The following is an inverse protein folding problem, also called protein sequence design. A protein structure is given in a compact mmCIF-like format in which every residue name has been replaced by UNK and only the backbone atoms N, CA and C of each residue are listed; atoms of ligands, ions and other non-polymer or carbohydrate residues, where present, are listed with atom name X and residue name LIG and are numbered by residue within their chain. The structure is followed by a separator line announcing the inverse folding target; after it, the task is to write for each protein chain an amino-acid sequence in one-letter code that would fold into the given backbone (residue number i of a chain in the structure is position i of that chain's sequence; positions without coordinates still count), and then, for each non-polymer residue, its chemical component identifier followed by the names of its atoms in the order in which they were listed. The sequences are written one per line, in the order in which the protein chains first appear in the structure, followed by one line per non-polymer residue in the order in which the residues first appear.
data_IF_908808027287
#
_entry.id   IF_908808027287
#
_cell.length_a   1.000
_cell.length_b   1.000
_cell.length_c   1.000
_cell.angle_alpha   90.00
_cell.angle_beta   90.00
_cell.angle_gamma   90.00
#
_symmetry.space_group_name_H-M   'P 1'
#
loop_
_entity.id
_entity.type
_entity.pdbx_description
1 polymer ?
#
# COMPACT_ATOMS: atom_id res chain seq x y z
N UNK A 1 4.71 4.89 11.07
CA UNK A 1 4.52 3.61 11.75
C UNK A 1 4.74 3.29 13.34
N UNK A 2 3.95 2.92 13.95
CA UNK A 2 3.95 2.90 15.56
C UNK A 2 2.11 2.36 15.95
N UNK A 3 2.20 2.38 17.13
CA UNK A 3 1.00 2.26 17.78
C UNK A 3 -0.71 2.96 17.33
N UNK A 4 -0.47 3.64 16.30
CA UNK A 4 -1.61 4.21 15.83
C UNK A 4 -2.43 3.13 14.34
N UNK A 5 -1.12 3.19 14.26
CA UNK A 5 -1.21 2.07 12.62
C UNK A 5 -1.23 0.88 12.94
N UNK A 6 -1.22 0.06 13.89
CA UNK A 6 -1.59 -1.17 14.49
C UNK A 6 -2.81 -1.41 15.00
N UNK A 7 -3.57 -0.26 15.78
CA UNK A 7 -4.87 -0.19 16.29
C UNK A 7 -5.82 -0.05 15.47
N UNK A 8 -5.17 1.12 14.01
CA UNK A 8 -6.21 1.44 12.55
C UNK A 8 -6.42 0.38 12.03
N UNK A 9 -5.45 -0.88 11.80
CA UNK A 9 -5.11 -2.04 10.99
C UNK A 9 -6.17 -2.74 11.80
N UNK A 10 -6.33 -2.86 13.23
CA UNK A 10 -7.08 -4.22 13.86
C UNK A 10 -8.52 -3.76 13.58
N UNK A 11 -8.58 -2.02 13.76
CA UNK A 11 -10.57 -1.41 13.38
C UNK A 11 -11.16 -1.92 12.44
N UNK A 12 -9.79 -1.91 11.16
CA UNK A 12 -10.11 -1.92 9.56
C UNK A 12 -10.58 -3.69 9.79
N UNK A 13 -9.66 -4.72 10.75
CA UNK A 13 -9.88 -5.90 10.14
C UNK A 13 -11.36 -6.41 11.35
N UNK A 14 -11.32 -5.60 12.18
CA UNK A 14 -12.58 -6.11 12.38
C UNK A 14 -14.04 -5.72 11.97
N UNK A 15 -14.10 -4.62 11.36
CA UNK A 15 -14.81 -4.43 10.47
C UNK A 15 -14.85 -4.81 8.90
N UNK A 16 -14.08 -5.11 8.26
CA UNK A 16 -13.66 -5.33 6.85
C UNK A 16 -13.19 -7.36 7.20
N UNK A 17 -13.75 -8.00 8.50
CA UNK A 17 -13.13 -8.85 8.42
C UNK A 17 -13.13 -10.17 6.94
N UNK A 18 -13.83 -9.99 6.42
CA UNK A 18 -13.61 -10.83 4.91
C UNK A 18 -12.77 -10.41 4.16
N UNK A 19 -12.63 -9.11 4.04
CA UNK A 19 -11.39 -8.36 2.97
C UNK A 19 -10.10 -7.40 3.91
N UNK A 20 -10.32 -8.13 4.81
CA UNK A 20 -9.39 -7.39 5.56
C UNK A 20 -7.89 -8.22 4.90
N UNK A 21 -7.55 -9.32 4.69
CA UNK A 21 -6.30 -9.66 3.55
C UNK A 21 -6.20 -9.91 1.98
N UNK A 22 -7.28 -9.07 1.77
CA UNK A 22 -7.62 -8.91 0.99
C UNK A 22 -7.11 -7.70 -0.14
N UNK A 23 -6.39 -7.53 -1.08
CA UNK A 23 -5.54 -8.55 -1.87
C UNK A 23 -4.51 -8.89 -1.07
N UNK A 24 -3.87 -9.84 -1.37
CA UNK A 24 -2.72 -10.25 -0.82
C UNK A 24 -1.43 -9.19 -0.26
N UNK A 25 -0.49 -8.98 0.65
CA UNK A 25 0.19 -8.21 0.65
C UNK A 25 1.47 -8.47 1.02
N UNK A 26 2.60 -8.10 0.54
CA UNK A 26 3.68 -8.00 1.71
C UNK A 26 3.97 -6.61 2.18
N UNK A 27 4.43 -5.95 2.95
CA UNK A 27 5.36 -4.78 3.24
C UNK A 27 6.83 -5.09 3.68
N UNK A 28 7.41 -4.59 2.66
CA UNK A 28 9.09 -5.15 2.40
C UNK A 28 9.79 -3.37 3.17
N UNK A 29 10.71 -3.71 3.96
CA UNK A 29 11.55 -2.49 4.53
C UNK A 29 13.03 -2.95 3.93
N UNK A 30 13.46 -2.03 2.91
CA UNK A 30 14.52 -1.89 1.62
C UNK A 30 15.66 -1.11 2.93
N UNK A 31 15.48 0.15 3.60
CA UNK A 31 16.45 0.70 4.42
C UNK A 31 15.63 1.14 5.13
N UNK A 32 16.11 1.65 6.33
CA UNK A 32 16.04 2.72 7.13
C UNK A 32 14.65 3.56 6.67
N UNK A 33 14.81 4.08 5.62
CA UNK A 33 14.00 5.15 4.89
C UNK A 33 13.06 4.54 4.17
N UNK A 34 13.50 3.70 3.52
CA UNK A 34 12.99 3.17 2.67
C UNK A 34 12.06 1.73 2.01
N UNK A 35 10.64 1.74 1.64
CA UNK A 35 9.78 1.26 1.97
C UNK A 35 9.42 0.21 1.03
N UNK A 36 8.51 -0.94 0.82
CA UNK A 36 7.67 -1.08 -0.82
C UNK A 36 6.54 -1.93 0.08
N UNK A 37 5.17 -1.78 -0.78
CA UNK A 37 3.95 -2.22 -0.37
C UNK A 37 4.33 -3.24 -1.71
N UNK A 38 3.35 -4.43 -1.64
CA UNK A 38 3.29 -5.16 -2.95
C UNK A 38 2.03 -5.76 -2.64
N UNK A 39 0.90 -5.68 -3.76
CA UNK A 39 -0.29 -6.08 -3.55
C UNK A 39 -0.29 -7.01 -5.02
N UNK A 40 -0.94 -8.42 -4.53
CA UNK A 40 -1.26 -9.28 -5.59
C UNK A 40 -2.40 -9.24 -6.16
N UNK A 41 -2.09 -8.56 -7.52
CA UNK A 41 -3.41 -7.97 -8.57
C UNK A 41 -3.53 -9.05 -9.70
N UNK A 42 -3.04 -9.74 -9.50
CA UNK A 42 -2.99 -10.70 -11.34
C UNK A 42 -4.44 -10.52 -12.02
N UNK A 43 -4.32 -10.29 -13.03
CA UNK A 43 -5.57 -9.95 -13.80
C UNK A 43 -6.58 -8.77 -13.61
N UNK A 44 -6.10 -8.00 -12.80
CA UNK A 44 -6.37 -6.36 -12.85
C UNK A 44 -5.19 -5.50 -13.85
N UNK A 45 -5.91 -4.65 -14.32
CA UNK A 45 -5.29 -3.54 -15.40
C UNK A 45 -5.14 -2.31 -14.44
N UNK A 46 -4.42 -1.59 -14.80
CA UNK A 46 -4.41 -0.10 -14.12
C UNK A 46 -5.40 0.74 -14.30
N UNK A 47 -6.60 0.06 -14.99
CA UNK A 47 -7.63 1.29 -15.38
C UNK A 47 -8.47 0.93 -14.02
N UNK A 48 -8.41 -0.55 -13.90
CA UNK A 48 -9.33 -0.97 -12.64
C UNK A 48 -8.81 -0.66 -11.57
N UNK A 49 -7.76 0.03 -11.45
CA UNK A 49 -7.11 0.49 -9.80
C UNK A 49 -6.90 1.87 -9.60
N UNK A 50 -7.29 1.92 -8.73
CA UNK A 50 -7.38 3.71 -7.89
C UNK A 50 -6.31 3.40 -6.42
N UNK A 51 -5.61 4.67 -6.79
CA UNK A 51 -4.26 4.53 -5.56
C UNK A 51 -4.72 6.01 -4.83
N UNK A 52 -4.55 6.32 -3.89
CA UNK A 52 -5.46 7.65 -3.43
C UNK A 52 -4.16 7.80 -1.80
N UNK A 53 -3.89 8.78 -1.51
CA UNK A 53 -3.51 9.34 -0.04
C UNK A 53 -4.66 10.53 0.12
N UNK A 54 -4.91 10.26 1.31
CA UNK A 54 -5.69 11.19 2.01
C UNK A 54 -5.37 11.32 3.68
N UNK A 55 -5.30 12.22 4.28
CA UNK A 55 -5.24 12.23 5.66
C UNK A 55 -4.25 10.99 6.34
N UNK A 56 -2.81 11.21 5.84
CA UNK A 56 -1.71 9.79 6.22
C UNK A 56 -2.46 8.35 6.14
N UNK A 57 -3.48 8.29 5.02
CA UNK A 57 -3.99 7.25 4.82
C UNK A 57 -3.98 6.83 2.90
N UNK A 58 -3.26 5.58 3.19
CA UNK A 58 -2.96 5.15 1.64
C UNK A 58 -4.22 4.02 1.50
N UNK A 59 -5.12 4.72 0.23
CA UNK A 59 -5.86 3.64 -0.15
C UNK A 59 -5.70 3.25 -1.92
N UNK A 60 -6.31 1.55 -1.66
CA UNK A 60 -5.70 1.31 -3.28
C UNK A 60 -7.31 0.08 -3.11
N UNK A 61 -7.90 0.78 -4.46
CA UNK A 61 -9.47 0.23 -4.45
C UNK A 61 -9.63 -0.07 -5.81
N UNK A 62 -10.24 -0.99 -6.05
CA UNK A 62 -10.85 -1.29 -7.45
C UNK A 62 -12.95 -1.74 -6.83
N UNK A 63 -13.31 -0.85 -7.76
CA UNK A 63 -14.96 -0.76 -7.62
C UNK A 63 -16.07 -1.19 -8.89
N UNK A 64 -15.06 -1.12 -9.91
CA UNK A 64 -15.64 -1.98 -11.06
C UNK A 64 -14.56 -2.89 -11.66
N UNK A 65 -14.27 -3.91 -11.46
CA UNK A 65 -13.37 -4.97 -12.07
C UNK A 65 -13.56 -5.10 -13.96
N UNK A 66 -12.54 -5.06 -14.55
CA UNK A 66 -12.99 -5.79 -15.31
C UNK A 66 -13.24 -7.09 -15.93
N UNK A 67 -14.08 -7.13 -16.50
CA UNK A 67 -15.13 -8.86 -17.15
C UNK A 67 -14.13 -9.99 -17.28
N UNK A 68 -14.60 -10.72 -16.25
CA UNK A 68 -13.88 -12.22 -16.59
C UNK A 68 -13.97 -12.34 -17.92
N UNK A 69 -13.57 -13.77 -18.80
CA UNK A 69 -13.81 -14.03 -20.41
C UNK A 69 -15.44 -14.49 -20.52
N UNK A 70 -16.50 -13.25 -20.87
CA UNK A 70 -17.67 -14.35 -21.17
C UNK A 70 -18.15 -15.26 -22.27
N UNK A 71 -17.40 -15.26 -22.85
CA UNK A 71 -17.07 -16.48 -24.24
C UNK A 71 -16.51 -17.75 -23.52
N UNK A 72 -16.47 -17.47 -22.46
CA UNK A 72 -15.72 -19.22 -22.23
C UNK A 72 -16.52 -20.03 -20.39
N UNK A 73 -16.91 -20.64 -20.93
CA UNK A 73 -17.09 -21.42 -19.46
C UNK A 73 -15.94 -21.96 -18.31
N UNK A 74 -16.34 -21.86 -17.41
CA UNK A 74 -15.01 -21.84 -16.36
C UNK A 74 -15.41 -23.23 -15.74
N UNK A 75 -14.69 -24.52 -15.83
CA UNK A 75 -14.21 -25.72 -15.04
C UNK A 75 -14.14 -25.61 -13.64
N UNK A 76 -13.04 -24.53 -13.53
CA UNK A 76 -12.40 -24.43 -11.92
C UNK A 76 -12.40 -22.87 -12.27
N UNK A 77 -12.65 -22.36 -10.90
CA UNK A 77 -12.23 -20.66 -10.83
C UNK A 77 -11.50 -20.59 -9.63
N UNK A 78 -10.70 -20.33 -9.66
CA UNK A 78 -9.88 -19.91 -8.42
C UNK A 78 -9.82 -18.94 -8.24
N UNK A 79 -9.52 -18.38 -9.02
CA UNK A 79 -9.32 -16.37 -9.03
C UNK A 79 -9.81 -15.67 -9.35
N UNK A 80 -10.51 -14.66 -8.51
CA UNK A 80 -12.07 -13.74 -9.06
C UNK A 80 -11.12 -12.87 -8.69
N UNK A 81 -11.70 -12.09 -9.70
CA UNK A 81 -11.24 -10.05 -9.94
C UNK A 81 -12.25 -9.74 -9.21
N UNK A 82 -12.70 -9.08 -7.81
CA UNK A 82 -13.62 -8.36 -6.91
C UNK A 82 -13.27 -6.71 -7.15
N UNK A 83 -14.14 -6.55 -6.84
CA UNK A 83 -14.12 -5.32 -5.97
C UNK A 83 -13.59 -5.45 -4.59
N UNK A 84 -12.82 -4.06 -4.31
CA UNK A 84 -12.11 -4.39 -3.29
C UNK A 84 -11.43 -2.88 -2.44
N UNK A 85 -11.52 -2.41 -1.23
CA UNK A 85 -11.01 -1.00 -0.61
C UNK A 85 -10.18 -1.77 0.10
N UNK A 86 -8.84 -1.79 0.34
CA UNK A 86 -7.31 -1.85 0.87
C UNK A 86 -6.80 -0.42 1.54
N UNK A 87 -6.85 -0.11 2.71
CA UNK A 87 -5.91 0.97 2.92
C UNK A 87 -5.06 0.69 4.25
N UNK A 88 -4.01 1.67 4.53
CA UNK A 88 -3.18 1.77 5.45
C UNK A 88 -3.02 2.54 5.57
N UNK A 89 -2.69 2.86 7.24
CA UNK A 89 -2.52 4.47 7.86
C UNK A 89 -0.90 4.78 7.22
N UNK A 90 -0.24 5.56 7.14
CA UNK A 90 0.95 5.46 6.66
C UNK A 90 1.36 6.99 7.64
N UNK A 91 2.41 6.74 8.59
CA UNK A 91 2.93 8.01 9.39
C UNK A 91 3.42 9.17 8.59
N UNK A 92 3.29 10.49 9.10
CA UNK A 92 3.17 11.46 8.71
C UNK A 92 4.66 12.14 8.19
N UNK A 93 5.40 11.52 8.63
CA UNK A 93 6.67 11.33 7.97
C UNK A 93 6.87 10.39 5.90
N UNK A 94 6.13 9.50 6.21
CA UNK A 94 6.10 9.01 4.90
C UNK A 94 5.33 9.60 3.85
N UNK A 95 6.26 9.34 2.67
CA UNK A 95 5.34 9.87 1.11
C UNK A 95 5.08 8.19 -0.08
N UNK A 96 4.41 8.53 -0.43
CA UNK A 96 4.66 7.58 -1.92
C UNK A 96 5.23 8.00 -2.72
N UNK A 97 6.24 7.31 -2.84
CA UNK A 97 7.37 7.86 -4.27
C UNK A 97 7.36 7.40 -5.75
N UNK A 98 6.26 5.77 -5.56
CA UNK A 98 6.04 5.99 -7.02
C UNK A 98 5.25 4.66 -7.04
N UNK A 99 4.26 4.24 -7.96
CA UNK A 99 3.10 3.61 -7.83
C UNK A 99 3.26 2.79 -9.03
N UNK A 100 3.43 1.63 -9.33
CA UNK A 100 3.95 0.62 -10.86
C UNK A 100 2.31 -0.93 -10.68
N UNK A 101 2.45 -1.25 -11.55
CA UNK A 101 1.51 -2.21 -11.86
C UNK A 101 2.42 -3.07 -12.87
N UNK A 102 2.65 -3.90 -12.49
CA UNK A 102 3.73 -4.89 -13.50
C UNK A 102 3.66 -6.62 -13.26
N UNK A 103 3.22 -7.02 -14.10
CA UNK A 103 3.31 -8.66 -14.12
C UNK A 103 2.44 -8.93 -12.86
N UNK A 104 0.82 -8.34 -12.48
CA UNK A 104 0.06 -8.65 -11.81
C UNK A 104 0.42 -7.95 -10.10
N UNK A 105 1.53 -7.35 -10.19
CA UNK A 105 2.27 -7.24 -9.21
C UNK A 105 1.85 -5.49 -8.43
N UNK A 106 1.13 -4.78 -7.90
CA UNK A 106 1.06 -3.51 -7.93
C UNK A 106 2.32 -3.09 -6.70
N UNK A 107 3.16 -2.69 -6.80
CA UNK A 107 4.38 -2.26 -5.99
C UNK A 107 4.14 -0.34 -5.77
N UNK A 108 3.83 -0.46 -4.78
CA UNK A 108 4.17 1.29 -3.90
C UNK A 108 5.13 1.40 -2.87
N UNK A 109 6.02 2.71 -3.37
CA UNK A 109 7.85 2.64 -3.00
C UNK A 109 7.52 3.93 -1.94
N UNK A 110 7.51 3.45 -0.82
CA UNK A 110 7.39 4.62 0.14
C UNK A 110 8.60 4.91 0.90
N UNK A 111 8.61 6.18 0.77
CA UNK A 111 9.76 6.84 1.70
C UNK A 111 9.93 7.56 3.06
N UNK A 112 10.61 7.31 3.51
CA UNK A 112 10.35 8.51 5.31
C UNK A 112 11.13 9.64 5.11
N UNK A 113 10.72 10.38 5.54
CA UNK A 113 11.37 11.86 5.02
C UNK A 113 11.94 12.29 6.48
N UNK A 114 13.09 12.31 6.72
CA UNK A 114 13.61 13.00 7.80
C UNK A 114 13.61 14.23 7.99
N UNK A 115 12.64 15.53 8.54
CA UNK A 115 13.39 16.86 8.58
C UNK A 115 14.42 17.15 9.03
N UNK A 116 14.82 18.30 8.74
CA UNK A 116 16.26 18.92 8.65
C UNK A 116 16.70 18.84 10.26
N UNK A 117 15.42 19.50 10.93
CA UNK A 117 15.39 19.55 12.30
C UNK A 117 15.90 18.35 13.40
N UNK A 118 15.42 17.59 12.86
CA UNK A 118 15.46 16.08 13.22
C UNK A 118 16.73 14.74 12.71
N UNK A 119 17.17 15.61 11.94
CA UNK A 119 18.64 15.39 11.06
C UNK A 119 19.44 15.33 12.06
N UNK A 120 20.70 13.79 12.36
CA UNK A 120 21.79 14.29 13.00
C UNK A 120 22.38 15.46 12.62
N UNK A 121 22.82 16.80 13.23
CA UNK A 121 23.91 17.48 12.43
C UNK A 121 25.18 17.88 13.39
N UNK A 122 25.98 18.12 12.56
CA UNK A 122 27.84 17.95 13.13
C UNK A 122 28.24 19.63 12.94
N UNK A 123 28.49 19.74 14.35
CA UNK A 123 28.90 21.14 14.75
C UNK A 123 30.32 21.81 15.20
N UNK A 124 30.89 22.55 14.42
CA UNK A 124 31.95 22.88 14.56
C UNK A 124 32.49 23.73 15.71
N UNK A 125 33.31 23.76 16.83
CA UNK A 125 33.46 24.23 18.09
C UNK A 125 34.52 25.45 17.89
N UNK A 126 33.98 26.41 18.18
CA UNK A 126 34.84 27.31 18.07
C UNK A 126 35.65 28.07 19.56
N UNK A 127 36.32 28.82 19.58
CA UNK A 127 37.22 29.20 21.07
C UNK A 127 38.57 28.45 21.07
N UNK A 128 39.14 28.71 22.19
CA UNK A 128 40.56 28.16 22.34
C UNK A 128 40.80 26.70 22.90
#
# INVERSE_FOLDING_TARGET
FGIGMDEWIRRFASVHESDANYPPHNLVKESSIDFRLELALAGYTKEDIKVETESNKLFVQCTKPGDSDPDHEYLQRGIARRAFTWSRTIADDVEVRSVDLTNGLLTIRLKRIIPDHQKKKKYELTGN
#
